data_IF_982924433389
#
_entry.id   IF_982924433389
#
_cell.length_a   1.000
_cell.length_b   1.000
_cell.length_c   1.000
_cell.angle_alpha   90.00
_cell.angle_beta   90.00
_cell.angle_gamma   90.00
#
_symmetry.space_group_name_H-M   'P 1'
#
loop_
_entity.id
_entity.type
_entity.pdbx_description
1 polymer ?
#
# COMPACT_ATOMS: atom_id res chain seq x y z
N UNK A 1 -33.28 -7.31 8.77
CA UNK A 1 -32.84 -8.34 9.13
C UNK A 1 -33.51 -9.77 9.23
N UNK A 2 -33.84 -10.76 8.30
CA UNK A 2 -34.72 -11.64 8.48
C UNK A 2 -33.89 -12.99 9.13
N UNK A 3 -34.89 -13.07 10.17
CA UNK A 3 -34.27 -14.43 10.77
C UNK A 3 -35.15 -16.07 10.55
N UNK A 4 -33.57 -17.06 11.17
CA UNK A 4 -33.86 -18.15 10.68
C UNK A 4 -34.10 -19.08 11.97
N UNK A 5 -34.69 -19.79 12.02
CA UNK A 5 -35.14 -20.84 13.07
C UNK A 5 -34.35 -22.06 12.89
N UNK A 6 -33.39 -22.22 14.06
CA UNK A 6 -32.76 -23.73 13.88
C UNK A 6 -33.46 -24.73 14.18
N UNK A 7 -33.68 -26.21 13.20
CA UNK A 7 -34.13 -27.42 13.39
C UNK A 7 -33.03 -28.31 13.40
N UNK A 8 -33.55 -29.08 14.47
CA UNK A 8 -32.67 -30.20 14.18
C UNK A 8 -33.04 -31.35 13.68
N UNK A 9 -32.25 -31.63 12.53
CA UNK A 9 -32.06 -32.99 11.84
C UNK A 9 -31.30 -34.08 11.98
N UNK A 10 -30.81 -34.40 13.59
CA UNK A 10 -30.10 -35.58 14.34
C UNK A 10 -29.75 -35.42 15.92
N UNK A 11 -29.37 -36.17 16.45
CA UNK A 11 -28.91 -36.59 17.87
C UNK A 11 -28.17 -34.56 18.11
N UNK A 12 -26.93 -34.61 17.26
CA UNK A 12 -25.67 -33.60 16.84
C UNK A 12 -26.08 -32.90 16.19
N UNK A 13 -26.69 -32.32 15.07
CA UNK A 13 -26.88 -31.77 13.96
C UNK A 13 -28.30 -31.23 13.94
N UNK A 14 -27.60 -29.90 13.78
CA UNK A 14 -28.93 -28.49 13.36
C UNK A 14 -28.60 -27.73 11.78
N UNK A 15 -29.77 -27.64 11.55
CA UNK A 15 -30.00 -26.94 10.09
C UNK A 15 -30.75 -26.32 10.24
N UNK A 16 -30.19 -24.82 9.30
CA UNK A 16 -31.26 -23.95 8.85
C UNK A 16 -31.37 -23.92 7.29
N UNK A 17 -32.65 -23.26 6.74
CA UNK A 17 -32.54 -22.77 5.70
C UNK A 17 -32.09 -21.50 4.79
N UNK A 18 -31.44 -21.25 3.83
CA UNK A 18 -30.41 -20.57 3.53
C UNK A 18 -31.74 -19.52 2.77
N UNK A 19 -31.48 -18.01 2.55
CA UNK A 19 -32.29 -17.44 2.75
C UNK A 19 -32.71 -17.48 0.74
N UNK A 20 -33.80 -17.43 0.14
CA UNK A 20 -34.64 -18.04 -1.11
C UNK A 20 -33.78 -16.63 -2.41
N UNK A 21 -34.08 -15.69 -1.66
CA UNK A 21 -33.28 -14.46 -2.49
C UNK A 21 -31.81 -14.49 -2.85
N UNK A 22 -31.15 -15.05 -1.38
CA UNK A 22 -29.37 -15.36 -1.24
C UNK A 22 -29.06 -16.58 -2.56
N UNK A 23 -29.92 -17.38 -2.55
CA UNK A 23 -29.84 -18.63 -3.35
C UNK A 23 -30.54 -18.34 -4.16
N UNK A 24 -31.15 -17.71 -4.94
CA UNK A 24 -31.78 -17.78 -6.45
C UNK A 24 -30.49 -16.30 -6.99
N UNK A 25 -29.86 -15.42 -6.33
CA UNK A 25 -28.65 -14.42 -6.49
C UNK A 25 -27.41 -15.33 -7.36
N UNK A 26 -27.34 -16.42 -6.47
CA UNK A 26 -25.91 -17.16 -6.18
C UNK A 26 -26.11 -18.38 -7.08
N UNK A 27 -27.23 -18.49 -7.66
CA UNK A 27 -27.31 -19.73 -8.38
C UNK A 27 -27.27 -20.67 -7.61
N UNK A 28 -27.46 -20.92 -6.05
CA UNK A 28 -27.61 -22.12 -5.76
C UNK A 28 -28.92 -23.22 -5.21
N UNK A 29 -28.33 -24.24 -5.78
CA UNK A 29 -29.42 -25.38 -6.10
C UNK A 29 -29.40 -26.54 -4.78
N UNK A 30 -30.65 -27.51 -4.77
CA UNK A 30 -30.50 -28.50 -4.56
C UNK A 30 -29.48 -29.30 -3.99
N UNK A 31 -28.73 -29.75 -3.63
CA UNK A 31 -27.61 -30.74 -3.66
C UNK A 31 -26.15 -29.99 -3.72
N UNK A 32 -25.90 -28.82 -4.31
CA UNK A 32 -24.74 -27.88 -3.80
C UNK A 32 -24.12 -27.98 -2.26
N UNK A 33 -22.69 -27.79 -2.81
CA UNK A 33 -22.12 -27.54 -1.06
C UNK A 33 -21.78 -26.33 -1.19
N UNK A 34 -22.30 -25.56 -0.19
CA UNK A 34 -21.46 -24.71 0.76
C UNK A 34 -20.96 -24.75 1.30
N UNK A 35 -19.50 -23.75 1.54
CA UNK A 35 -18.18 -23.56 2.25
C UNK A 35 -19.11 -22.23 3.06
N UNK A 36 -18.60 -23.18 4.77
CA UNK A 36 -19.08 -22.39 5.79
C UNK A 36 -17.53 -22.19 6.54
N UNK A 37 -17.41 -20.59 6.87
CA UNK A 37 -16.74 -19.80 7.41
C UNK A 37 -17.30 -19.61 9.22
N UNK A 38 -16.69 -19.55 10.50
CA UNK A 38 -16.64 -18.88 11.44
C UNK A 38 -15.76 -18.56 11.18
N UNK A 39 -16.46 -16.84 11.64
CA UNK A 39 -15.65 -15.71 11.84
C UNK A 39 -15.51 -15.25 13.32
N UNK A 40 -14.78 -13.87 13.67
CA UNK A 40 -14.54 -13.71 14.79
C UNK A 40 -16.00 -13.51 15.36
N UNK A 41 -15.93 -13.18 16.77
CA UNK A 41 -17.03 -12.98 17.42
C UNK A 41 -19.03 -13.85 16.60
N UNK A 42 -18.27 -14.84 16.76
CA UNK A 42 -19.10 -15.67 16.36
C UNK A 42 -20.01 -15.54 15.14
N UNK A 43 -19.78 -14.90 13.96
CA UNK A 43 -20.09 -14.77 12.79
C UNK A 43 -20.35 -15.81 12.08
N UNK A 44 -21.06 -16.38 11.13
CA UNK A 44 -20.95 -17.96 10.24
C UNK A 44 -20.98 -17.26 8.93
N UNK A 45 -20.25 -17.07 7.88
CA UNK A 45 -20.31 -16.93 6.72
C UNK A 45 -21.09 -18.28 5.57
N UNK A 46 -21.73 -18.10 4.75
CA UNK A 46 -21.81 -19.46 3.69
C UNK A 46 -21.35 -18.89 2.45
N UNK A 47 -20.66 -19.65 1.69
CA UNK A 47 -19.97 -18.95 0.23
C UNK A 47 -20.47 -20.38 0.06
N UNK A 48 -21.05 -19.95 -1.62
CA UNK A 48 -21.30 -21.29 -2.78
C UNK A 48 -19.87 -21.54 -3.31
N UNK A 49 -19.78 -22.50 -4.41
CA UNK A 49 -18.33 -22.86 -4.81
C UNK A 49 -18.14 -21.98 -6.00
N UNK A 50 -19.12 -21.27 -6.35
CA UNK A 50 -19.32 -20.41 -7.28
C UNK A 50 -18.24 -18.99 -7.31
N UNK A 51 -18.27 -18.54 -5.59
CA UNK A 51 -17.41 -17.75 -4.99
C UNK A 51 -16.08 -18.07 -5.43
N UNK A 52 -15.59 -19.04 -4.95
CA UNK A 52 -14.44 -19.34 -4.95
C UNK A 52 -13.83 -19.35 -6.52
N UNK A 53 -14.67 -19.72 -7.16
CA UNK A 53 -13.88 -20.02 -8.48
C UNK A 53 -13.73 -19.18 -9.72
N UNK A 54 -14.91 -18.05 -9.71
CA UNK A 54 -15.13 -17.09 -10.58
C UNK A 54 -13.89 -16.04 -10.70
N UNK A 55 -12.64 -16.43 -11.99
CA UNK A 55 -12.04 -14.97 -12.40
C UNK A 55 -12.62 -13.74 -12.42
N UNK A 56 -12.73 -13.04 -11.70
CA UNK A 56 -13.62 -11.43 -11.93
C UNK A 56 -13.03 -10.73 -12.89
N UNK A 57 -13.58 -10.70 -13.67
CA UNK A 57 -13.46 -9.44 -14.91
C UNK A 57 -13.65 -8.33 -14.84
N UNK A 58 -13.66 -7.53 -15.23
CA UNK A 58 -14.18 -6.02 -15.75
C UNK A 58 -13.68 -5.51 -17.40
N UNK A 59 -14.70 -4.87 -17.73
CA UNK A 59 -14.68 -3.97 -19.17
C UNK A 59 -14.26 -2.93 -18.64
N UNK A 60 -13.35 -2.11 -19.59
CA UNK A 60 -12.73 -0.75 -19.15
C UNK A 60 -13.62 0.16 -20.88
N UNK A 61 -14.27 0.99 -21.25
CA UNK A 61 -14.81 1.76 -22.12
C UNK A 61 -14.30 2.64 -22.44
N UNK A 62 -13.17 2.83 -23.28
CA UNK A 62 -11.75 3.53 -23.56
C UNK A 62 -12.78 4.83 -24.12
N UNK A 63 -13.68 5.04 -25.08
CA UNK A 63 -13.78 5.47 -25.99
C UNK A 63 -13.76 6.93 -25.81
N UNK A 64 -13.96 7.62 -24.55
CA UNK A 64 -14.02 8.74 -23.62
C UNK A 64 -13.14 8.73 -22.94
N UNK A 65 -11.94 7.69 -23.08
CA UNK A 65 -10.68 8.22 -21.87
C UNK A 65 -9.35 8.59 -22.41
N UNK A 66 -8.84 9.46 -21.72
CA UNK A 66 -7.45 10.23 -22.74
C UNK A 66 -6.77 8.50 -22.07
N UNK A 67 -5.57 8.80 -22.53
CA UNK A 67 -4.39 7.86 -22.09
C UNK A 67 -4.06 7.83 -20.52
N UNK A 68 -4.17 8.88 -20.01
CA UNK A 68 -3.87 8.76 -18.52
C UNK A 68 -5.02 8.59 -17.29
N UNK A 69 -6.66 8.52 -17.98
CA UNK A 69 -7.49 7.96 -17.36
C UNK A 69 -7.81 6.40 -17.59
N UNK A 70 -7.09 5.64 -18.66
CA UNK A 70 -6.88 4.53 -19.50
C UNK A 70 -6.20 3.68 -18.26
N UNK A 71 -4.89 4.60 -17.87
CA UNK A 71 -3.57 3.75 -17.09
C UNK A 71 -4.38 3.95 -16.02
N UNK A 72 -5.05 4.86 -15.04
CA UNK A 72 -5.57 5.02 -13.69
C UNK A 72 -6.76 3.93 -14.00
N UNK A 73 -7.52 3.90 -14.44
CA UNK A 73 -8.70 2.91 -15.08
C UNK A 73 -8.17 1.12 -14.60
N UNK A 74 -6.79 0.80 -15.15
CA UNK A 74 -6.49 -0.52 -15.21
C UNK A 74 -5.85 -0.30 -13.74
N UNK A 75 -5.47 0.58 -13.55
CA UNK A 75 -4.36 0.53 -11.94
C UNK A 75 -5.38 0.31 -10.95
N UNK A 76 -6.69 1.18 -10.99
CA UNK A 76 -7.99 1.05 -10.07
C UNK A 76 -8.74 -0.70 -10.23
N UNK A 77 -8.96 -1.42 -11.80
CA UNK A 77 -9.38 -2.51 -11.43
C UNK A 77 -8.29 -3.55 -11.18
N UNK A 78 -7.11 -3.17 -11.45
CA UNK A 78 -5.71 -4.08 -10.80
C UNK A 78 -6.24 -3.94 -9.32
N UNK A 79 -6.26 -3.13 -8.72
CA UNK A 79 -6.39 -3.01 -7.06
C UNK A 79 -7.69 -3.58 -6.78
N UNK A 80 -8.59 -3.58 -7.62
CA UNK A 80 -9.94 -4.12 -6.67
C UNK A 80 -10.28 -5.65 -7.09
N UNK A 81 -8.51 -6.22 -7.47
CA UNK A 81 -8.65 -7.66 -7.67
C UNK A 81 -9.04 -8.57 -8.75
N UNK A 82 -9.21 -7.65 -10.23
CA UNK A 82 -9.62 -8.15 -10.94
C UNK A 82 -8.95 -8.96 -11.92
N UNK A 83 -8.84 -9.98 -12.22
CA UNK A 83 -7.81 -11.10 -12.53
C UNK A 83 -8.14 -11.06 -14.68
N UNK A 84 -8.83 -10.65 -14.93
CA UNK A 84 -8.94 -10.44 -16.36
C UNK A 84 -9.43 -8.37 -16.58
N UNK A 85 -8.69 -8.27 -17.64
CA UNK A 85 -9.03 -6.57 -17.34
C UNK A 85 -9.06 -6.68 -19.18
N UNK A 86 -10.47 -5.77 -19.32
CA UNK A 86 -10.29 -5.58 -21.12
C UNK A 86 -10.48 -4.07 -21.00
N UNK A 87 -9.99 -3.38 -22.04
CA UNK A 87 -9.87 -2.06 -22.31
C UNK A 87 -10.74 -2.40 -23.92
N UNK A 88 -11.47 -1.83 -24.01
CA UNK A 88 -12.60 -2.02 -25.43
C UNK A 88 -13.22 -0.55 -25.75
N UNK A 89 -13.00 -0.39 -27.24
CA UNK A 89 -13.86 0.71 -27.47
C UNK A 89 -15.27 -0.08 -28.32
N UNK A 90 -15.83 0.99 -28.79
CA UNK A 90 -17.42 0.59 -29.77
C UNK A 90 -17.34 -0.57 -30.80
N UNK A 91 -18.04 -1.48 -31.05
CA UNK A 91 -17.88 -2.06 -32.03
C UNK A 91 -17.61 -1.12 -33.87
N UNK A 92 -16.43 -1.85 -34.47
CA UNK A 92 -15.69 -1.14 -35.67
C UNK A 92 -15.06 -0.04 -35.06
N UNK A 93 -14.44 0.71 -33.80
CA UNK A 93 -13.73 1.35 -33.50
C UNK A 93 -12.27 1.01 -33.51
N UNK A 94 -11.53 1.84 -32.91
CA UNK A 94 -9.93 1.47 -33.11
C UNK A 94 -9.61 2.01 -31.48
N UNK A 95 -8.78 1.49 -30.82
CA UNK A 95 -8.14 1.72 -29.92
C UNK A 95 -6.59 3.04 -30.37
N UNK A 96 -6.41 3.84 -30.05
CA UNK A 96 -5.37 4.82 -30.45
C UNK A 96 -4.09 4.52 -29.77
N UNK A 97 -3.21 4.92 -30.61
CA UNK A 97 -1.54 4.62 -30.02
C UNK A 97 -1.40 5.42 -29.11
N UNK A 98 -1.95 6.36 -27.84
CA UNK A 98 -1.88 6.72 -26.84
C UNK A 98 -2.05 5.64 -26.11
N UNK A 99 -3.93 5.02 -25.99
CA UNK A 99 -4.32 4.09 -25.34
C UNK A 99 -3.73 3.09 -25.14
N UNK A 100 -3.35 2.65 -26.59
CA UNK A 100 -2.76 1.21 -26.49
C UNK A 100 -1.38 1.37 -25.35
N UNK A 101 -0.20 2.67 -25.84
CA UNK A 101 1.06 2.78 -24.96
C UNK A 101 0.37 3.13 -23.43
N UNK A 102 -0.85 3.49 -22.87
CA UNK A 102 -1.30 3.38 -21.46
C UNK A 102 -1.41 2.19 -21.06
N UNK A 103 -1.66 0.99 -21.84
CA UNK A 103 -1.82 -0.50 -21.57
C UNK A 103 -0.95 -0.82 -21.15
N UNK A 104 0.21 -0.46 -22.27
CA UNK A 104 1.68 -1.27 -21.74
C UNK A 104 2.63 -0.55 -20.66
N UNK A 105 2.12 0.78 -19.96
CA UNK A 105 2.85 1.67 -19.29
C UNK A 105 1.81 0.76 -17.81
N UNK A 106 0.91 0.47 -18.20
CA UNK A 106 0.47 0.23 -16.78
C UNK A 106 1.40 -1.18 -16.65
N UNK A 107 0.98 -2.08 -17.51
CA UNK A 107 1.99 -3.49 -17.82
C UNK A 107 3.11 -3.59 -16.64
N UNK A 108 4.25 -2.53 -17.14
CA UNK A 108 5.61 -2.28 -16.89
C UNK A 108 5.27 -1.71 -15.51
N UNK A 109 4.20 -0.97 -15.00
CA UNK A 109 4.14 -0.91 -13.49
C UNK A 109 3.57 -1.45 -12.78
N UNK A 110 2.79 -2.81 -13.07
CA UNK A 110 1.76 -3.52 -12.18
C UNK A 110 2.52 -5.44 -12.04
N UNK A 111 3.14 -5.38 -11.42
CA UNK A 111 3.54 -6.67 -10.46
C UNK A 111 2.13 -7.78 -11.26
N UNK A 112 2.76 -9.06 -12.17
CA UNK A 112 2.06 -9.75 -12.98
C UNK A 112 0.89 -9.36 -13.55
N UNK A 113 1.26 -8.22 -14.77
CA UNK A 113 -0.04 -7.90 -15.34
C UNK A 113 0.68 -8.07 -16.40
N UNK A 114 -0.13 -9.04 -17.53
CA UNK A 114 0.71 -9.10 -19.07
C UNK A 114 -0.97 -9.03 -19.73
N UNK A 115 -0.36 -8.11 -21.08
CA UNK A 115 -1.51 -8.56 -22.21
C UNK A 115 -1.68 -9.62 -22.78
N UNK A 116 -2.85 -10.34 -22.97
CA UNK A 116 -3.07 -11.69 -23.49
C UNK A 116 -3.56 -11.63 -24.75
N UNK A 117 -4.42 -10.59 -25.14
CA UNK A 117 -5.34 -10.35 -26.50
C UNK A 117 -4.80 -8.85 -27.31
N UNK A 118 -4.54 -9.00 -28.31
CA UNK A 118 -4.51 -7.61 -28.45
C UNK A 118 -5.26 -7.64 -30.08
N UNK A 119 -6.20 -6.80 -30.06
CA UNK A 119 -7.43 -6.86 -31.43
C UNK A 119 -7.22 -5.05 -31.39
N UNK A 120 -7.78 -4.36 -32.87
CA UNK A 120 -7.83 -2.90 -32.86
C UNK A 120 -8.84 -2.05 -32.02
N UNK A 121 -10.08 -3.36 -31.64
CA UNK A 121 -11.13 -2.43 -30.95
C UNK A 121 -10.71 -2.83 -29.26
N UNK A 122 -10.07 -3.99 -28.84
CA UNK A 122 -9.87 -4.84 -27.89
C UNK A 122 -8.84 -4.78 -27.38
N UNK A 123 -7.99 -4.79 -25.92
CA UNK A 123 -6.83 -5.34 -25.45
C UNK A 123 -7.37 -5.76 -24.05
N UNK A 124 -7.50 -7.24 -23.94
CA UNK A 124 -7.46 -8.02 -22.56
C UNK A 124 -6.10 -8.25 -21.92
N UNK A 125 -6.07 -7.91 -20.94
CA UNK A 125 -4.76 -7.85 -19.92
C UNK A 125 -4.91 -9.23 -18.78
N UNK A 126 -4.40 -9.60 -18.01
CA UNK A 126 -4.42 -10.68 -17.41
C UNK A 126 -3.60 -10.56 -16.03
N UNK A 127 -3.91 -10.16 -15.02
CA UNK A 127 -3.08 -10.64 -13.87
C UNK A 127 -3.06 -11.77 -13.29
N UNK A 128 -1.69 -12.35 -13.51
CA UNK A 128 -0.78 -13.48 -12.45
C UNK A 128 -0.79 -13.55 -11.39
N UNK A 129 -0.63 -12.75 -10.83
CA UNK A 129 -0.44 -12.54 -8.88
C UNK A 129 -1.18 -13.70 -8.49
N UNK A 130 -0.43 -14.26 -7.64
CA UNK A 130 -1.09 -15.56 -6.55
C UNK A 130 -0.87 -14.82 -5.32
N UNK A 131 -1.81 -14.61 -4.04
CA UNK A 131 -1.73 -13.96 -3.03
C UNK A 131 -0.77 -15.01 -1.97
N UNK A 132 -1.26 -16.55 -2.21
CA UNK A 132 -0.53 -17.01 -1.55
C UNK A 132 0.94 -17.26 -1.31
N UNK A 133 2.09 -16.22 -2.89
CA UNK A 133 3.25 -16.17 -2.71
C UNK A 133 3.26 -15.20 -1.98
N UNK A 134 2.59 -14.20 -1.10
CA UNK A 134 2.66 -13.13 -0.34
C UNK A 134 2.55 -12.89 1.05
N UNK A 135 3.49 -12.34 1.76
CA UNK A 135 3.02 -11.91 3.28
C UNK A 135 2.52 -10.20 3.32
N UNK A 136 1.47 -9.76 3.83
CA UNK A 136 1.68 -8.23 4.05
C UNK A 136 2.41 -7.85 4.83
N UNK A 137 3.07 -8.80 5.96
CA UNK A 137 3.81 -7.99 6.76
C UNK A 137 5.55 -8.18 6.01
N UNK A 138 5.73 -9.26 5.26
CA UNK A 138 7.26 -8.86 5.02
C UNK A 138 6.96 -7.67 3.73
N UNK A 139 5.61 -7.32 2.63
CA UNK A 139 5.61 -6.64 1.96
C UNK A 139 5.66 -4.91 2.52
N UNK A 140 5.16 -4.53 3.67
CA UNK A 140 4.81 -3.16 4.25
C UNK A 140 6.41 -3.06 4.80
N UNK A 141 7.36 -4.07 5.74
CA UNK A 141 8.59 -3.77 6.14
C UNK A 141 9.64 -3.98 4.68
N UNK A 142 9.38 -4.59 3.32
CA UNK A 142 9.75 -4.11 2.20
C UNK A 142 9.79 -2.82 1.46
N UNK A 143 8.71 -2.09 1.75
CA UNK A 143 8.25 -1.16 1.52
C UNK A 143 8.81 -0.05 1.95
N UNK A 144 8.86 0.06 3.06
CA UNK A 144 10.06 0.39 4.13
C UNK A 144 11.17 0.55 4.33
N UNK A 145 12.23 -0.21 3.70
CA UNK A 145 13.08 -0.49 3.62
C UNK A 145 13.47 -0.16 1.83
N UNK A 146 13.21 -0.17 0.69
CA UNK A 146 12.73 0.66 -0.07
C UNK A 146 13.36 1.91 -0.26
N UNK A 147 11.81 2.70 0.58
CA UNK A 147 11.88 4.00 1.14
C UNK A 147 13.11 4.99 1.45
N UNK A 148 13.50 3.79 2.89
CA UNK A 148 14.86 4.05 3.49
C UNK A 148 16.65 4.16 2.30
N UNK A 149 16.44 3.51 1.78
CA UNK A 149 17.64 3.37 0.35
C UNK A 149 17.19 4.58 0.29
N UNK A 150 15.77 4.75 -0.72
CA UNK A 150 15.94 6.16 -1.63
C UNK A 150 15.99 7.15 -0.96
N UNK A 151 15.58 7.46 0.51
CA UNK A 151 15.87 8.52 1.27
C UNK A 151 17.58 8.64 1.56
N UNK A 152 18.12 7.76 2.16
CA UNK A 152 19.88 7.58 2.17
C UNK A 152 20.79 7.96 1.00
N UNK A 153 19.85 7.43 -0.09
CA UNK A 153 20.88 7.79 -1.60
C UNK A 153 20.30 9.27 -2.06
N UNK A 154 19.31 10.39 -1.80
CA UNK A 154 18.64 11.55 -1.95
C UNK A 154 19.69 12.11 -1.12
N UNK A 155 19.56 11.64 0.17
CA UNK A 155 20.54 12.51 1.27
C UNK A 155 22.10 12.54 0.78
N UNK A 156 22.33 11.49 0.83
CA UNK A 156 24.29 11.15 -0.14
C UNK A 156 24.38 11.60 -1.38
N UNK A 157 23.41 11.93 -2.13
CA UNK A 157 23.42 12.77 -3.36
C UNK A 157 23.61 13.95 -2.91
N UNK A 158 23.07 14.79 -2.41
CA UNK A 158 22.94 16.54 -1.78
C UNK A 158 24.65 16.17 -1.14
N UNK A 159 25.06 15.84 -0.31
CA UNK A 159 25.89 15.77 0.63
C UNK A 159 27.19 15.21 -0.47
N UNK A 160 27.57 14.85 -1.93
CA UNK A 160 28.51 14.42 -2.65
C UNK A 160 28.41 15.68 -4.35
N UNK A 161 27.40 16.19 -4.37
CA UNK A 161 26.95 16.90 -5.70
C UNK A 161 26.63 15.49 -6.54
N UNK A 162 26.38 13.88 -6.24
CA UNK A 162 26.44 13.26 -6.84
C UNK A 162 24.81 12.95 -7.82
N UNK A 163 24.26 13.43 -9.01
CA UNK A 163 23.37 13.35 -9.51
C UNK A 163 22.57 12.08 -9.64
N UNK A 164 23.97 10.91 -10.05
CA UNK A 164 23.47 9.64 -10.15
C UNK A 164 22.79 8.82 -8.83
N UNK A 165 22.79 9.12 -7.67
CA UNK A 165 22.51 8.59 -6.79
C UNK A 165 20.94 8.89 -6.71
N UNK A 166 20.91 10.67 -6.84
CA UNK A 166 19.62 10.87 -6.99
C UNK A 166 19.00 10.32 -7.96
N UNK A 167 19.16 9.90 -9.50
CA UNK A 167 19.07 9.21 -10.27
C UNK A 167 18.34 7.96 -9.99
N UNK A 168 19.35 7.26 -9.39
CA UNK A 168 18.62 6.04 -8.63
C UNK A 168 17.69 5.86 -7.29
N UNK A 169 17.24 6.83 -6.48
CA UNK A 169 16.15 6.98 -6.08
C UNK A 169 14.93 7.18 -7.09
N UNK A 170 15.16 8.06 -7.61
CA UNK A 170 14.05 7.83 -8.67
C UNK A 170 13.82 6.92 -8.92
N UNK A 171 14.70 6.23 -9.35
CA UNK A 171 14.27 4.65 -10.35
C UNK A 171 13.70 3.50 -9.17
N UNK A 172 14.08 3.53 -8.28
CA UNK A 172 13.22 3.04 -7.10
C UNK A 172 12.44 3.83 -6.51
N UNK A 173 11.18 4.49 -6.92
CA UNK A 173 10.15 5.13 -6.44
C UNK A 173 9.24 3.99 -7.32
N UNK A 174 9.22 3.90 -8.68
CA UNK A 174 9.01 3.00 -9.38
C UNK A 174 8.65 1.24 -8.70
N UNK A 175 9.62 0.94 -7.97
CA UNK A 175 9.71 -0.42 -7.25
C UNK A 175 9.06 -0.24 -5.72
N UNK A 176 8.83 1.30 -4.75
CA UNK A 176 8.32 1.22 -4.32
C UNK A 176 6.68 1.42 -4.46
N UNK A 177 6.52 2.02 -5.35
CA UNK A 177 4.87 1.98 -6.14
C UNK A 177 4.22 0.51 -6.73
N UNK A 178 5.30 -0.35 -7.40
CA UNK A 178 4.74 -1.55 -7.62
C UNK A 178 4.42 -1.94 -6.02
N UNK A 179 5.59 -1.99 -5.15
CA UNK A 179 5.12 -2.77 -3.70
C UNK A 179 3.23 -2.49 -3.02
N UNK A 180 3.24 -0.96 -2.88
CA UNK A 180 2.27 -0.08 -2.61
C UNK A 180 0.89 -0.70 -3.35
N UNK A 181 1.04 -0.74 -4.50
CA UNK A 181 -0.52 -1.04 -5.91
C UNK A 181 -0.73 -2.56 -5.16
N UNK A 182 0.43 -3.30 -4.96
CA UNK A 182 0.44 -4.82 -4.70
C UNK A 182 0.06 -4.98 -3.58
N UNK A 183 0.33 -4.26 -2.49
CA UNK A 183 -0.52 -3.86 -1.16
C UNK A 183 -1.77 -4.16 -1.13
N UNK A 184 -2.12 -3.00 -1.73
CA UNK A 184 -3.59 -2.89 -2.09
C UNK A 184 -4.71 -3.28 -2.74
N UNK A 185 -3.69 -4.62 -3.78
CA UNK A 185 -4.66 -5.34 -4.89
C UNK A 185 -4.82 -6.38 -3.41
N UNK A 186 -3.77 -6.79 -2.65
CA UNK A 186 -4.06 -7.88 -1.69
C UNK A 186 -4.65 -7.65 -0.65
N UNK A 187 -4.63 -6.57 -0.39
CA UNK A 187 -5.79 -6.04 1.08
C UNK A 187 -7.21 -5.85 0.40
N UNK A 188 -7.40 -5.54 -0.59
CA UNK A 188 -8.61 -5.17 -1.22
C UNK A 188 -9.24 -6.65 -1.56
N UNK A 189 -8.15 -7.40 -2.21
CA UNK A 189 -8.73 -8.91 -2.60
C UNK A 189 -9.24 -9.94 -1.91
N UNK A 190 -8.22 -9.92 -0.17
CA UNK A 190 -8.59 -10.40 1.01
C UNK A 190 -9.84 -10.14 2.07
N UNK A 191 -10.02 -8.60 1.57
CA UNK A 191 -11.32 -8.26 2.40
C UNK A 191 -12.65 -8.84 1.70
N UNK A 192 -12.25 -9.06 0.21
CA UNK A 192 -13.70 -9.61 -0.78
C UNK A 192 -13.91 -11.06 -0.45
N UNK A 193 -12.83 -11.69 -0.19
CA UNK A 193 -12.48 -13.25 -0.31
C UNK A 193 -12.15 -13.86 0.97
N UNK A 194 -12.34 -13.80 2.31
CA UNK A 194 -11.73 -13.90 3.70
C UNK A 194 -11.09 -15.34 3.63
N UNK A 195 -11.56 -16.10 2.72
CA UNK A 195 -10.08 -17.20 2.41
C UNK A 195 -8.80 -16.62 2.19
N UNK A 196 -8.68 -15.76 1.48
CA UNK A 196 -7.11 -15.21 0.61
C UNK A 196 -6.98 -14.66 2.46
N UNK A 197 -7.62 -14.10 3.62
CA UNK A 197 -6.91 -13.08 4.20
C UNK A 197 -6.21 -14.23 5.36
N UNK A 198 -6.57 -15.17 5.36
CA UNK A 198 -5.12 -16.50 5.60
C UNK A 198 -4.39 -16.58 5.34
N UNK A 199 -4.18 -16.55 3.91
CA UNK A 199 -3.64 -16.80 2.40
C UNK A 199 -2.49 -16.32 3.02
N UNK A 200 -2.70 -14.47 3.54
CA UNK A 200 -1.75 -13.58 3.71
C UNK A 200 -1.75 -13.36 5.07
N UNK A 201 -1.61 -14.29 6.21
CA UNK A 201 -1.28 -14.62 7.40
C UNK A 201 -2.20 -13.64 8.44
N UNK A 202 -2.92 -13.32 7.91
CA UNK A 202 -4.52 -12.88 8.77
C UNK A 202 -5.70 -13.35 9.77
N UNK A 203 -5.44 -13.68 10.71
CA UNK A 203 -6.74 -14.14 11.45
C UNK A 203 -8.29 -13.55 11.02
N UNK A 204 -8.02 -12.36 10.87
CA UNK A 204 -9.17 -11.52 10.16
C UNK A 204 -9.11 -10.70 9.46
N UNK A 205 -10.13 -9.73 9.11
CA UNK A 205 -10.03 -9.04 8.28
C UNK A 205 -10.12 -7.51 9.16
N UNK A 206 -10.08 -6.84 10.70
CA UNK A 206 -9.83 -6.14 11.38
C UNK A 206 -8.12 -5.21 10.67
N UNK A 207 -6.90 -6.07 10.53
CA UNK A 207 -5.84 -5.46 10.60
C UNK A 207 -5.54 -5.00 9.11
N UNK A 208 -6.48 -5.40 8.21
CA UNK A 208 -6.24 -5.06 6.92
C UNK A 208 -6.88 -3.15 6.72
N UNK A 209 -7.57 -2.76 7.22
CA UNK A 209 -8.03 -1.54 7.60
C UNK A 209 -6.75 -0.74 8.29
N UNK A 210 -6.12 -1.09 8.88
CA UNK A 210 -4.61 -0.81 9.56
C UNK A 210 -3.70 -0.94 8.43
N UNK A 211 -3.67 -1.63 7.89
CA UNK A 211 -2.47 -2.58 7.07
C UNK A 211 -2.44 -1.32 5.66
N UNK A 212 -3.27 -1.36 4.92
CA UNK A 212 -3.75 0.09 3.97
C UNK A 212 -3.29 0.99 4.72
N UNK A 213 -3.84 2.15 5.72
CA UNK A 213 -3.19 3.24 5.98
C UNK A 213 -1.48 2.97 6.46
N UNK A 214 -1.26 1.91 6.95
CA UNK A 214 0.44 1.75 6.73
C UNK A 214 0.93 2.15 5.83
N UNK A 215 0.54 1.16 4.90
CA UNK A 215 0.97 1.35 3.13
C UNK A 215 1.03 2.81 2.78
N UNK A 216 -0.26 3.47 2.46
CA UNK A 216 -0.31 5.24 2.17
C UNK A 216 0.92 5.86 2.95
N UNK A 217 0.95 5.46 4.57
CA UNK A 217 2.20 6.08 5.07
C UNK A 217 3.17 6.05 4.39
N UNK A 218 3.49 4.92 4.51
CA UNK A 218 5.29 4.42 3.76
C UNK A 218 4.98 4.75 2.06
N UNK A 219 4.11 4.67 1.45
CA UNK A 219 3.95 5.42 0.29
C UNK A 219 4.80 7.15 -0.01
N UNK A 220 3.63 7.74 0.98
CA UNK A 220 4.48 8.47 1.62
C UNK A 220 5.43 9.42 1.71
N UNK A 221 6.41 8.37 2.22
CA UNK A 221 7.59 8.04 2.37
C UNK A 221 8.55 8.19 2.04
N UNK A 222 8.32 7.11 0.70
CA UNK A 222 8.59 7.25 -0.77
C UNK A 222 8.64 8.21 -1.11
N UNK A 223 7.44 8.96 -1.45
CA UNK A 223 7.15 10.32 -2.35
C UNK A 223 8.29 11.37 -1.51
N UNK A 224 8.51 11.54 -0.27
CA UNK A 224 9.28 12.91 0.13
C UNK A 224 10.86 12.20 -0.04
N UNK A 225 11.07 11.10 -0.20
CA UNK A 225 12.39 10.40 -1.02
C UNK A 225 12.36 10.61 -2.08
N UNK A 226 11.62 10.93 -2.78
CA UNK A 226 11.96 11.02 -4.52
C UNK A 226 11.99 12.87 -4.43
N UNK A 227 11.30 13.86 -3.50
CA UNK A 227 11.39 15.18 -3.28
C UNK A 227 12.55 15.62 -3.32
N UNK A 228 13.36 15.02 -2.45
CA UNK A 228 14.67 15.38 -2.04
C UNK A 228 15.61 14.46 -3.13
N UNK A 229 15.31 13.74 -3.84
CA UNK A 229 16.08 13.44 -5.38
C UNK A 229 16.02 14.42 -6.27
N UNK A 230 14.43 14.99 -6.16
CA UNK A 230 14.33 16.04 -7.34
C UNK A 230 15.16 17.39 -6.94
N UNK A 231 14.86 17.55 -5.62
CA UNK A 231 15.65 18.93 -5.12
C UNK A 231 17.38 18.58 -5.53
N UNK A 232 17.90 17.58 -5.65
CA UNK A 232 19.03 17.50 -6.05
C UNK A 232 19.11 17.94 -7.27
N UNK A 233 18.60 17.34 -8.40
CA UNK A 233 18.76 17.44 -10.07
C UNK A 233 18.62 18.61 -10.35
N UNK A 234 18.10 19.53 -9.94
CA UNK A 234 17.53 21.07 -10.02
C UNK A 234 18.50 21.91 -9.55
N UNK A 235 18.86 21.49 -8.57
CA UNK A 235 19.97 22.65 -7.54
C UNK A 235 21.24 22.64 -8.68
N UNK A 236 21.86 23.62 -8.68
CA UNK A 236 23.04 23.77 -9.58
C UNK A 236 24.46 23.27 -8.44
N UNK A 237 24.98 22.65 -9.09
CA UNK A 237 26.21 21.67 -8.64
C UNK A 237 25.67 20.36 -7.60
N UNK A 238 24.18 19.98 -7.66
CA UNK A 238 23.64 19.01 -6.83
C UNK A 238 23.98 19.18 -5.57
N UNK A 239 24.17 19.87 -4.75
CA UNK A 239 24.44 20.50 -3.20
C UNK A 239 23.80 21.28 -2.77
N UNK A 240 23.68 21.07 -1.42
CA UNK A 240 23.17 22.52 -0.83
C UNK A 240 24.34 23.74 -0.06
N UNK A 241 23.94 24.68 -0.47
CA UNK A 241 24.65 25.84 0.16
C UNK A 241 24.42 26.13 1.61
N UNK A 242 25.00 24.78 1.89
CA UNK A 242 25.49 24.89 3.54
C UNK A 242 26.74 24.34 4.16
N UNK A 243 26.90 24.31 5.26
CA UNK A 243 28.44 24.18 5.62
C UNK A 243 28.67 22.38 5.65
N UNK A 244 29.86 22.01 6.26
CA UNK A 244 30.04 20.47 6.29
C UNK A 244 29.33 19.90 7.64
N UNK A 245 29.08 21.36 8.50
CA UNK A 245 28.50 20.59 10.20
C UNK A 245 27.07 20.46 9.86
N UNK A 246 26.80 21.54 8.97
CA UNK A 246 24.90 21.46 8.44
C UNK A 246 24.95 20.31 7.87
N UNK A 247 25.61 19.72 6.71
CA UNK A 247 25.26 18.73 6.08
C UNK A 247 25.40 17.08 7.19
N UNK A 248 26.26 16.65 8.18
CA UNK A 248 26.28 16.10 8.80
C UNK A 248 25.34 16.28 9.90
N UNK A 249 24.85 17.08 10.19
CA UNK A 249 23.71 17.22 11.01
C UNK A 249 22.57 16.47 10.33
N UNK A 250 22.40 16.77 9.20
CA UNK A 250 21.50 16.31 7.87
C UNK A 250 21.34 15.11 7.67
N UNK A 251 22.69 14.83 7.91
CA UNK A 251 22.66 12.75 7.28
C UNK A 251 22.20 12.59 9.05
N UNK A 252 22.38 13.01 9.91
CA UNK A 252 22.51 11.85 11.79
C UNK A 252 20.76 12.52 11.66
N UNK A 253 20.10 13.48 11.24
CA UNK A 253 18.75 13.24 11.29
C UNK A 253 17.89 12.66 10.61
N UNK A 254 18.36 12.29 9.52
CA UNK A 254 17.79 11.49 8.45
C UNK A 254 18.41 9.83 8.72
N UNK A 255 19.30 9.26 9.84
CA UNK A 255 19.51 8.14 10.21
C UNK A 255 18.57 7.87 11.56
N UNK A 256 17.79 8.94 12.37
CA UNK A 256 17.54 8.86 13.23
C UNK A 256 15.61 8.79 12.93
N UNK A 257 15.50 9.26 11.82
CA UNK A 257 14.43 9.08 11.08
C UNK A 257 14.27 7.69 10.24
N UNK A 258 15.04 7.26 9.92
CA UNK A 258 15.59 5.53 9.22
C UNK A 258 15.20 4.92 10.35
N UNK A 259 15.78 4.35 11.88
CA UNK A 259 15.54 4.25 13.09
C UNK A 259 13.87 4.47 13.53
N UNK A 260 13.57 5.36 13.64
CA UNK A 260 11.97 5.57 13.97
C UNK A 260 10.81 5.15 12.65
N UNK A 261 10.96 4.81 11.40
CA UNK A 261 10.20 4.40 10.53
C UNK A 261 10.78 3.39 10.11
N UNK A 262 11.51 2.73 10.91
CA UNK A 262 11.68 1.27 10.86
C UNK A 262 10.89 0.25 12.13
N UNK A 263 11.17 1.28 13.03
CA UNK A 263 10.17 1.27 14.66
C UNK A 263 8.71 0.96 14.42
N UNK A 264 8.18 1.73 13.76
CA UNK A 264 6.88 2.18 13.37
C UNK A 264 5.97 1.12 12.72
N UNK A 265 6.92 0.39 11.35
CA UNK A 265 6.69 -0.22 10.65
C UNK A 265 6.72 -1.89 11.42
N UNK A 266 7.41 -2.01 12.49
CA UNK A 266 7.42 -3.06 12.92
C UNK A 266 6.85 -3.10 14.47
N UNK A 267 6.61 -1.75 14.88
CA UNK A 267 5.29 -2.02 16.03
C UNK A 267 3.48 -2.70 15.62
N UNK A 268 3.47 -1.98 14.19
CA UNK A 268 2.52 -2.07 13.20
C UNK A 268 2.54 -3.66 12.88
N UNK A 269 3.31 -4.60 12.36
CA UNK A 269 3.52 -6.38 12.10
C UNK A 269 3.04 -6.75 13.56
N UNK A 270 4.39 -6.59 14.66
CA UNK A 270 4.53 -7.09 15.68
C UNK A 270 3.21 -7.10 16.43
N UNK A 271 2.54 -6.27 15.90
CA UNK A 271 1.01 -5.33 16.77
C UNK A 271 2.03 -5.23 18.15
N UNK A 272 3.16 -4.71 18.84
CA UNK A 272 3.62 -4.75 19.82
C UNK A 272 3.38 -2.81 20.47
N UNK A 273 2.71 -2.69 21.32
CA UNK A 273 2.05 -1.59 21.96
C UNK A 273 3.54 -0.95 22.48
N UNK A 274 4.58 -1.27 23.00
CA UNK A 274 5.89 -0.78 24.07
C UNK A 274 6.86 0.00 22.33
N UNK A 275 6.87 -1.18 21.38
CA UNK A 275 7.61 -0.62 20.44
C UNK A 275 6.64 1.08 19.45
N UNK A 276 5.34 1.04 19.78
CA UNK A 276 4.66 2.22 19.19
C UNK A 276 4.21 3.54 20.02
N UNK A 277 4.62 3.31 21.57
CA UNK A 277 5.10 3.85 22.69
C UNK A 277 6.58 4.90 22.20
N UNK A 278 7.53 3.83 22.25
CA UNK A 278 9.00 4.12 21.83
C UNK A 278 9.35 5.41 20.55
N UNK A 279 8.19 5.18 19.69
CA UNK A 279 8.25 5.11 17.98
C UNK A 279 8.07 6.75 18.55
N UNK A 280 6.84 7.22 19.51
CA UNK A 280 6.14 8.66 19.67
C UNK A 280 7.33 9.44 20.30
N UNK A 281 8.01 8.60 21.34
CA UNK A 281 8.87 9.06 22.05
C UNK A 281 10.08 9.99 21.50
N UNK A 282 10.75 9.27 20.40
CA UNK A 282 11.55 9.68 19.78
C UNK A 282 11.58 10.30 18.62
N UNK A 283 10.04 10.56 18.44
CA UNK A 283 9.65 11.61 17.27
C UNK A 283 9.90 13.24 18.25
N UNK A 284 9.85 13.64 19.20
CA UNK A 284 10.04 14.46 19.78
C UNK A 284 11.71 14.92 19.92
N UNK A 285 12.51 14.27 19.95
CA UNK A 285 13.17 14.55 20.09
C UNK A 285 13.84 14.94 18.38
N UNK A 286 13.60 14.30 17.17
CA UNK A 286 13.47 14.63 15.69
C UNK A 286 12.62 15.92 15.55
N UNK A 287 11.62 16.52 15.80
CA UNK A 287 11.43 17.79 15.92
C UNK A 287 12.68 18.73 16.42
N UNK A 288 12.65 18.28 17.59
CA UNK A 288 13.78 19.00 18.23
C UNK A 288 15.07 19.33 17.07
N UNK A 289 15.28 18.95 16.74
CA UNK A 289 16.85 18.73 16.21
C UNK A 289 16.15 19.23 14.36
N UNK A 290 15.46 19.16 14.04
CA UNK A 290 15.02 19.44 12.77
C UNK A 290 14.71 21.23 13.06
N UNK A 291 14.35 21.70 13.52
CA UNK A 291 14.28 23.24 14.44
C UNK A 291 15.00 23.53 14.76
N UNK A 292 15.96 22.79 15.42
CA UNK A 292 18.00 23.60 15.86
C UNK A 292 18.58 23.53 14.57
N UNK A 293 18.77 22.58 13.44
CA UNK A 293 18.67 22.71 12.39
C UNK A 293 18.83 24.16 11.82
N UNK A 294 17.40 24.31 11.12
CA UNK A 294 16.90 25.89 10.91
C UNK A 294 17.05 27.41 11.87
N UNK A 295 17.29 27.04 12.87
CA UNK A 295 17.48 28.10 13.80
C UNK A 295 19.13 28.33 13.85
N UNK A 296 19.86 27.38 13.23
CA UNK A 296 21.46 27.58 13.23
C UNK A 296 22.18 27.99 12.00
N UNK A 297 21.41 27.89 10.94
CA UNK A 297 21.31 28.29 9.37
C UNK A 297 22.07 29.57 9.42
N UNK A 298 23.27 29.60 8.90
CA UNK A 298 23.80 30.72 8.19
C UNK A 298 22.82 31.78 7.64
N UNK A 299 23.23 33.38 7.74
CA UNK A 299 21.91 33.89 6.56
C UNK A 299 22.63 33.48 4.92
N UNK A 300 21.52 33.35 4.60
CA UNK A 300 21.72 33.07 2.95
C UNK A 300 20.34 33.21 1.85
N UNK A 301 20.67 33.66 0.80
CA UNK A 301 19.62 33.38 -0.23
C UNK A 301 18.32 32.94 -0.01
N UNK A 302 17.32 33.47 0.15
CA UNK A 302 15.70 33.04 -0.03
C UNK A 302 15.44 31.65 -1.06
N UNK A 303 16.27 31.55 -2.26
CA UNK A 303 16.01 30.49 -2.73
C UNK A 303 16.70 29.08 -2.37
N UNK A 304 17.91 29.41 -1.80
CA UNK A 304 18.70 28.65 -0.84
C UNK A 304 18.35 28.19 0.37
N UNK A 305 17.79 28.96 1.42
CA UNK A 305 16.94 28.55 2.36
C UNK A 305 15.74 27.80 2.13
N UNK A 306 15.18 27.82 1.00
CA UNK A 306 13.87 27.44 0.25
C UNK A 306 14.33 25.97 0.51
N UNK A 307 15.17 25.57 -0.73
CA UNK A 307 15.76 24.56 -0.55
C UNK A 307 16.19 23.37 0.58
N UNK A 308 16.88 23.82 1.76
CA UNK A 308 17.45 23.51 2.53
C UNK A 308 16.24 23.25 3.39
N UNK A 309 15.25 23.93 3.74
CA UNK A 309 13.62 23.70 4.46
C UNK A 309 12.61 22.78 3.79
N UNK A 310 12.86 22.36 2.51
CA UNK A 310 12.31 21.50 1.71
C UNK A 310 12.84 20.54 2.63
N UNK A 311 14.17 20.04 2.10
CA UNK A 311 15.22 18.74 2.70
C UNK A 311 14.46 18.03 3.87
N UNK A 312 14.54 19.38 4.77
CA UNK A 312 14.32 19.27 6.54
C UNK A 312 12.93 18.53 6.68
N UNK A 313 11.94 19.37 6.06
CA UNK A 313 10.63 18.92 5.84
C UNK A 313 10.34 17.61 5.74
N UNK A 314 10.96 17.90 4.22
CA UNK A 314 10.64 15.74 3.93
C UNK A 314 10.99 15.15 4.41
N UNK A 315 12.36 15.12 5.49
CA UNK A 315 12.69 14.34 6.43
C UNK A 315 11.90 14.30 7.87
N UNK A 316 11.23 15.53 8.22
CA UNK A 316 10.42 15.33 9.24
C UNK A 316 9.34 15.15 8.66
N UNK A 317 8.39 15.16 7.94
CA UNK A 317 7.18 14.31 7.49
C UNK A 317 7.27 13.15 7.78
N UNK A 318 8.63 12.19 6.95
CA UNK A 318 8.71 10.78 7.01
C UNK A 318 8.88 10.35 8.70
N UNK A 319 9.02 11.39 9.65
CA UNK A 319 9.08 10.95 10.85
C UNK A 319 7.64 11.14 11.17
N UNK A 320 7.10 11.81 11.01
CA UNK A 320 5.23 12.55 11.25
C UNK A 320 4.67 10.68 10.81
N UNK A 321 5.05 10.46 9.44
CA UNK A 321 4.33 9.17 8.98
C UNK A 321 4.73 8.11 9.64
N UNK A 322 5.54 8.01 10.67
CA UNK A 322 6.29 7.03 11.22
C UNK A 322 5.36 6.88 12.72
N UNK A 323 5.10 8.09 13.14
CA UNK A 323 3.54 8.65 14.49
C UNK A 323 2.71 7.66 13.94
N UNK A 324 2.31 8.19 12.76
CA UNK A 324 0.75 7.64 12.09
C UNK A 324 0.65 6.38 12.27
N UNK A 325 1.69 5.40 12.11
CA UNK A 325 2.11 4.03 11.87
C UNK A 325 1.92 3.71 13.26
N UNK A 326 2.66 4.30 13.90
CA UNK A 326 2.63 3.37 15.80
C UNK A 326 1.28 3.95 16.27
N UNK A 327 0.61 5.18 16.14
CA UNK A 327 -1.25 5.09 16.48
C UNK A 327 -1.13 4.19 15.65
N UNK A 328 -1.65 3.80 14.59
CA UNK A 328 -2.19 2.69 13.93
C UNK A 328 -1.98 1.27 14.72
N UNK A 329 -0.22 0.87 14.42
CA UNK A 329 -0.18 -0.01 15.51
C UNK A 329 -0.85 -0.14 16.69
N UNK A 330 -1.07 0.82 17.60
CA UNK A 330 -1.26 1.01 18.66
C UNK A 330 -3.07 0.66 18.99
N UNK A 331 -3.65 0.63 18.21
CA UNK A 331 -5.20 0.16 17.55
C UNK A 331 -4.75 -1.38 17.08
N UNK A 332 -4.27 -1.74 16.18
CA UNK A 332 -3.95 -3.33 16.50
C UNK A 332 -3.31 -4.04 17.72
N UNK A 333 -2.39 -3.51 18.46
CA UNK A 333 -1.91 -4.16 19.54
C UNK A 333 -3.71 -4.20 21.06
N UNK A 334 -3.56 -3.63 21.24
CA UNK A 334 -4.80 -3.01 21.81
C UNK A 334 -5.99 -3.52 21.62
N UNK A 335 -6.38 -4.45 20.67
CA UNK A 335 -7.48 -5.05 20.18
C UNK A 335 -7.43 -6.90 20.81
N UNK A 336 -6.63 -7.03 21.26
CA UNK A 336 -6.39 -8.27 22.08
C UNK A 336 -5.79 -8.05 23.18
N UNK A 337 -6.12 -9.09 24.28
CA UNK A 337 -6.16 -9.49 25.75
C UNK A 337 -4.47 -9.21 25.54
N UNK A 338 -3.87 -8.34 26.23
CA UNK A 338 -2.80 -8.03 26.79
C UNK A 338 -2.26 -7.45 28.34
N UNK A 339 -1.35 -7.70 28.68
CA UNK A 339 -1.48 -6.07 30.08
C UNK A 339 -1.59 -5.53 30.36
N UNK A 340 -1.91 -4.55 29.20
CA UNK A 340 -2.69 -3.39 29.08
C UNK A 340 -3.87 -2.97 29.34
N UNK A 341 -4.48 -4.28 28.26
CA UNK A 341 -6.12 -4.01 28.21
C UNK A 341 -6.81 -5.39 28.19
N UNK A 342 -8.08 -5.34 28.80
CA UNK A 342 -8.63 -6.82 28.80
C UNK A 342 -10.40 -6.39 28.13
N UNK A 343 -10.57 -7.45 27.64
CA UNK A 343 -11.88 -7.54 26.34
C UNK A 343 -12.81 -8.40 27.08
N UNK A 344 -13.91 -7.89 27.53
CA UNK A 344 -15.54 -8.99 27.57
C UNK A 344 -15.95 -9.16 26.55
#
# INVERSE_FOLDING_TARGET
METRKVQRLGPSTLAMTLPAEWAGEQDVEKGDEVSLRMGSKGTLTVMPESVQQEESEAVIHAQNLDADAVERAIVAQYVLGRRIIHVEVEENGTLDSAQINAVYNAETQLMGLGVIEETPERIAIRCSVDPEDFSLDNLLGRLESTGSTMRNEAIKSLARGDPDLAQRALNRERQANKIFVLLLRLIFTAYQNPNLARAVELDSGFPLIGYRAVAKNLELTADNAEDIAEIVLETEGHTLEVDDATMRRIRELTDDVNAITELGVRAAVERDYDMAIETRERFAAVRDRETEILDDLEEMPNEDLLRVREVLVSIGQTAQYAVRIAEIATNLSLNENSEHVSIE
#
